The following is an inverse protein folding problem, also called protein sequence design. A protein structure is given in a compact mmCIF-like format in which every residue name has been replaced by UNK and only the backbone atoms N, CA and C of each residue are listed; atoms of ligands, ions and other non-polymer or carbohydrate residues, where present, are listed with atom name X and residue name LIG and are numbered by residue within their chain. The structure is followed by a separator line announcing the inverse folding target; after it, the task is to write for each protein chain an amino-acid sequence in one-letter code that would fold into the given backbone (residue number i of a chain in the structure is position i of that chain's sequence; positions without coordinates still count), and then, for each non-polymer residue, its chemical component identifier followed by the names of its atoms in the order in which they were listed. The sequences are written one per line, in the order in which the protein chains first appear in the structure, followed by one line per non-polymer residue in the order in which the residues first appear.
data_IF_009339032183
#
_entry.id   IF_009339032183
#
_cell.length_a   1.000
_cell.length_b   1.000
_cell.length_c   1.000
_cell.angle_alpha   90.00
_cell.angle_beta   90.00
_cell.angle_gamma   90.00
#
_symmetry.space_group_name_H-M   'P 1'
#
loop_
_entity.id
_entity.type
_entity.pdbx_description
1 polymer ?
#
# COMPACT_ATOMS: atom_id res chain seq x y z
N UNK A 1 -4.28 18.01 27.69
CA UNK A 1 -4.40 17.34 26.63
C UNK A 1 -4.51 16.00 27.10
N UNK A 2 -5.18 15.11 27.03
CA UNK A 2 -5.08 13.67 26.95
C UNK A 2 -4.39 13.33 25.92
N UNK A 3 -3.35 12.56 26.27
CA UNK A 3 -3.09 11.80 25.22
C UNK A 3 -3.52 10.02 25.33
N UNK A 4 -3.80 9.98 24.38
CA UNK A 4 -4.40 8.83 24.12
C UNK A 4 -3.63 7.96 23.61
N UNK A 5 -2.86 6.91 24.39
CA UNK A 5 -1.97 6.39 24.42
C UNK A 5 -2.46 4.88 23.03
N UNK A 6 -1.27 5.46 21.99
CA UNK A 6 -1.17 4.15 20.69
C UNK A 6 -1.86 2.89 21.75
N UNK A 7 -3.06 1.86 21.19
CA UNK A 7 -3.30 0.87 21.17
C UNK A 7 -1.75 0.05 21.35
N UNK A 8 -1.57 -0.96 22.04
CA UNK A 8 -0.58 -1.74 22.49
C UNK A 8 -0.10 -2.60 21.55
N UNK A 9 -1.32 -3.04 20.60
CA UNK A 9 -0.60 -3.51 19.43
C UNK A 9 -0.12 -2.90 18.19
N UNK A 10 0.26 -1.53 18.49
CA UNK A 10 0.39 -0.75 17.26
C UNK A 10 1.94 -0.12 17.82
N UNK A 11 2.41 -0.13 19.14
CA UNK A 11 3.97 -0.18 19.17
C UNK A 11 4.67 -0.98 18.57
N UNK A 12 5.54 0.16 17.61
CA UNK A 12 6.98 -0.96 17.04
C UNK A 12 6.06 -1.64 15.96
N UNK A 13 5.34 -1.06 14.87
CA UNK A 13 5.26 -1.45 13.96
C UNK A 13 6.34 -1.24 12.76
N UNK A 14 6.78 -3.03 12.29
CA UNK A 14 7.53 -2.64 11.01
C UNK A 14 6.83 -1.38 9.88
N UNK A 15 8.24 -0.84 9.16
CA UNK A 15 8.09 0.24 8.07
C UNK A 15 6.90 -0.80 6.72
N UNK A 16 7.20 -1.71 6.92
CA UNK A 16 6.47 -2.53 5.76
C UNK A 16 4.76 -2.74 6.00
N UNK A 17 4.73 -2.53 7.34
CA UNK A 17 3.68 -2.89 7.62
C UNK A 17 2.16 -1.64 7.96
N UNK A 18 3.05 -0.59 7.61
CA UNK A 18 2.95 0.67 8.31
C UNK A 18 2.60 1.42 6.64
N UNK A 19 3.78 0.75 5.77
CA UNK A 19 3.63 1.26 4.31
C UNK A 19 1.93 0.61 3.88
N UNK A 20 2.41 -0.64 4.33
CA UNK A 20 0.82 -1.30 3.62
C UNK A 20 -0.49 -1.26 4.38
N UNK A 21 -0.84 -0.52 5.77
CA UNK A 21 -2.03 0.13 6.05
C UNK A 21 -2.56 1.97 5.22
N UNK A 22 -1.05 2.51 4.93
CA UNK A 22 -0.84 3.49 4.22
C UNK A 22 -1.47 3.64 3.02
N UNK A 23 -1.31 2.03 2.34
CA UNK A 23 -1.66 1.83 0.76
C UNK A 23 -2.87 1.37 0.88
N UNK A 24 -3.37 0.54 1.86
CA UNK A 24 -5.14 0.26 1.89
C UNK A 24 -5.56 1.80 2.19
N UNK A 25 -5.11 2.73 3.28
CA UNK A 25 -6.54 3.81 3.55
C UNK A 25 -6.10 4.74 2.05
N UNK A 26 -5.54 4.56 1.44
CA UNK A 26 -5.13 5.46 0.19
C UNK A 26 -6.10 4.68 -0.57
N UNK A 27 -6.02 3.67 -0.65
CA UNK A 27 -7.08 2.94 -1.51
C UNK A 27 -8.77 2.86 -1.35
N UNK A 28 -8.59 3.24 -0.12
CA UNK A 28 -10.20 3.46 0.33
C UNK A 28 -10.57 4.74 0.38
N UNK A 29 -9.56 5.84 0.32
CA UNK A 29 -10.43 7.01 -0.09
C UNK A 29 -9.90 7.66 -1.46
N UNK A 30 -9.70 6.64 -2.11
CA UNK A 30 -9.42 6.94 -3.78
C UNK A 30 -10.87 6.46 -3.97
N UNK A 31 -11.51 5.23 -3.48
CA UNK A 31 -12.96 5.11 -3.90
C UNK A 31 -14.21 5.95 -3.65
N UNK A 32 -13.88 6.99 -2.70
CA UNK A 32 -14.83 7.86 -3.34
C UNK A 32 -14.61 9.66 -3.54
N UNK A 33 -13.33 9.00 -4.36
CA UNK A 33 -12.23 10.74 -4.88
C UNK A 33 -13.17 11.00 -6.42
N UNK A 34 -13.54 11.87 -6.85
CA UNK A 34 -14.93 12.11 -7.91
C UNK A 34 -13.68 12.44 -9.35
N UNK A 35 -12.54 12.62 -8.66
CA UNK A 35 -11.53 12.59 -9.98
C UNK A 35 -10.89 10.86 -11.19
N UNK A 36 -10.75 10.47 -9.45
CA UNK A 36 -9.90 8.73 -10.22
C UNK A 36 -11.02 7.49 -9.39
N UNK A 37 -12.44 7.74 -8.85
CA UNK A 37 -13.04 6.79 -8.33
C UNK A 37 -13.19 5.75 -9.45
N UNK A 38 -13.47 6.04 -10.93
CA UNK A 38 -13.69 5.22 -11.72
C UNK A 38 -12.64 4.18 -11.64
N UNK A 39 -11.28 4.49 -11.79
CA UNK A 39 -10.45 3.99 -11.49
C UNK A 39 -10.25 2.56 -10.51
N UNK A 40 -10.53 3.15 -8.91
CA UNK A 40 -10.53 2.37 -7.80
C UNK A 40 -11.65 1.04 -8.19
N UNK A 41 -12.70 1.76 -8.70
CA UNK A 41 -13.81 0.60 -8.71
C UNK A 41 -12.77 -0.72 -9.58
N UNK A 42 -12.99 -0.10 -11.19
CA UNK A 42 -12.31 -1.28 -11.99
C UNK A 42 -11.50 -2.02 -11.05
N UNK A 43 -10.60 -1.55 -10.40
CA UNK A 43 -9.88 -2.32 -9.83
C UNK A 43 -10.15 -3.46 -8.83
N UNK A 44 -11.17 -2.23 -8.02
CA UNK A 44 -11.92 -3.37 -7.13
C UNK A 44 -12.76 -4.48 -7.62
N UNK A 45 -13.12 -4.36 -8.70
CA UNK A 45 -13.94 -5.24 -9.45
C UNK A 45 -13.39 -6.43 -9.92
N UNK A 46 -12.20 -6.16 -10.33
CA UNK A 46 -10.76 -7.12 -11.24
C UNK A 46 -10.30 -7.42 -10.36
N UNK A 47 -10.16 -7.39 -9.67
CA UNK A 47 -9.61 -7.97 -8.06
C UNK A 47 -10.31 -7.95 -6.45
N UNK A 48 -11.10 -8.82 -6.56
CA UNK A 48 -12.09 -8.81 -5.64
C UNK A 48 -11.60 -8.98 -4.14
N UNK A 49 -10.60 -9.83 -4.21
CA UNK A 49 -9.24 -10.60 -2.83
C UNK A 49 -9.64 -9.01 -1.70
N UNK A 50 -10.38 -9.77 -0.59
CA UNK A 50 -10.48 -8.30 0.85
C UNK A 50 -9.43 -8.88 1.72
N UNK A 51 -8.86 -8.59 1.62
CA UNK A 51 -7.15 -8.24 2.05
C UNK A 51 -7.15 -7.19 3.47
N UNK A 52 -8.19 -6.71 3.13
CA UNK A 52 -8.03 -5.23 4.63
C UNK A 52 -8.10 -5.85 5.74
N UNK A 53 -9.22 -7.19 6.52
CA UNK A 53 -8.74 -7.89 7.74
C UNK A 53 -7.19 -8.41 7.67
N UNK A 54 -6.35 -8.39 6.56
CA UNK A 54 -5.00 -8.72 7.06
C UNK A 54 -3.84 -7.83 7.11
N UNK A 55 -4.51 -6.84 6.10
CA UNK A 55 -4.01 -5.51 6.82
C UNK A 55 -3.99 -5.21 7.79
N UNK A 56 -4.93 -4.71 8.32
CA UNK A 56 -5.41 -4.44 9.74
C UNK A 56 -5.49 -5.28 11.02
N UNK A 57 -4.79 -6.48 10.68
CA UNK A 57 -4.62 -7.33 11.55
C UNK A 57 -3.23 -8.27 11.69
N UNK A 58 -2.35 -7.35 11.06
CA UNK A 58 -1.12 -7.59 10.47
C UNK A 58 -0.32 -8.76 10.00
N UNK A 59 -1.15 -9.48 9.42
CA UNK A 59 -1.54 -10.98 8.55
C UNK A 59 -1.50 -11.40 7.60
N UNK A 60 -1.06 -10.47 6.50
CA UNK A 60 -0.58 -10.11 5.03
C UNK A 60 -0.29 -11.51 4.70
N UNK A 61 -0.46 -12.26 3.46
CA UNK A 61 -0.38 -13.36 2.84
C UNK A 61 0.31 -12.63 1.68
N UNK A 62 0.52 -11.94 1.16
CA UNK A 62 1.03 -11.05 -0.43
C UNK A 62 0.37 -9.99 -0.32
N UNK A 63 0.72 -8.93 -1.31
CA UNK A 63 -0.23 -7.74 -1.27
C UNK A 63 -0.94 -8.45 -3.16
N UNK A 64 -2.19 -7.51 -2.87
CA UNK A 64 -3.48 -7.66 -3.87
C UNK A 64 -3.08 -6.48 -5.00
N UNK A 65 -3.90 -6.63 -6.08
CA UNK A 65 -3.78 -5.36 -7.26
C UNK A 65 -4.46 -3.99 -6.37
N UNK A 66 -5.55 -4.12 -5.45
CA UNK A 66 -5.72 -3.17 -4.75
C UNK A 66 -4.95 -2.61 -3.68
N UNK A 67 -4.43 -2.95 -2.90
CA UNK A 67 -3.31 -2.69 -2.07
C UNK A 67 -2.29 -1.96 -2.89
N UNK A 68 -1.50 -2.84 -3.74
CA UNK A 68 -0.52 -2.37 -4.73
C UNK A 68 -0.80 -1.03 -5.19
N UNK A 69 -2.02 -0.56 -6.08
CA UNK A 69 -2.46 0.54 -6.88
C UNK A 69 -2.51 1.85 -5.44
N UNK A 70 -3.56 1.30 -4.17
CA UNK A 70 -2.98 2.59 -3.40
C UNK A 70 -2.01 2.82 -2.53
N UNK A 71 -0.78 2.07 -2.53
CA UNK A 71 0.64 2.35 -1.78
C UNK A 71 1.13 3.15 -2.93
N UNK A 72 1.06 2.97 -4.45
CA UNK A 72 1.51 3.60 -5.61
C UNK A 72 1.18 4.94 -5.11
N UNK A 73 0.14 5.10 -5.25
CA UNK A 73 -0.69 6.66 -5.17
C UNK A 73 -0.48 7.10 -3.84
N UNK A 74 -0.12 6.95 -2.86
CA UNK A 74 0.01 6.92 -1.40
C UNK A 74 1.22 8.09 -1.77
N UNK A 75 2.38 7.06 -1.90
CA UNK A 75 3.51 7.34 -2.37
C UNK A 75 3.86 8.32 -3.32
N UNK A 76 3.00 8.57 -4.69
CA UNK A 76 3.61 9.24 -5.77
C UNK A 76 2.62 10.83 -5.09
N UNK A 77 1.57 10.70 -4.44
CA UNK A 77 1.66 12.07 -4.02
C UNK A 77 2.34 12.92 -2.50
N UNK A 78 3.04 12.11 -1.46
CA UNK A 78 4.09 11.85 -0.94
C UNK A 78 5.37 12.25 -1.22
N UNK A 79 5.72 12.03 -2.43
CA UNK A 79 6.68 12.22 -3.10
C UNK A 79 6.85 12.99 -4.22
N UNK A 80 5.85 13.26 -5.22
CA UNK A 80 5.32 14.13 -5.71
C UNK A 80 6.05 13.76 -7.29
N UNK A 81 5.67 12.29 -7.43
CA UNK A 81 6.47 11.42 -8.95
C UNK A 81 5.32 10.62 -9.17
N UNK A 82 4.89 10.28 -10.55
CA UNK A 82 4.99 9.12 -11.26
C UNK A 82 5.18 8.12 -11.12
N UNK A 83 4.62 6.68 -10.51
CA UNK A 83 5.66 5.45 -9.93
C UNK A 83 4.84 4.70 -11.24
N UNK A 84 5.42 3.87 -12.22
CA UNK A 84 5.43 2.86 -13.00
C UNK A 84 5.64 1.48 -12.17
N UNK A 85 5.03 0.62 -11.86
CA UNK A 85 5.29 -0.67 -11.19
C UNK A 85 5.13 -1.50 -12.46
N UNK A 86 7.22 -2.60 -12.77
CA UNK A 86 7.45 -2.98 -13.55
C UNK A 86 7.70 -4.58 -13.16
N UNK A 87 6.82 -5.73 -13.33
CA UNK A 87 7.08 -6.67 -12.62
C UNK A 87 7.10 -7.88 -13.58
N UNK A 88 8.01 -8.55 -13.95
CA UNK A 88 8.74 -9.53 -14.57
C UNK A 88 8.88 -9.01 -15.85
N UNK A 89 9.66 -7.86 -15.79
CA UNK A 89 9.63 -6.94 -17.33
C UNK A 89 8.35 -6.44 -18.20
N UNK A 90 7.28 -6.82 -17.14
CA UNK A 90 5.58 -6.30 -18.04
C UNK A 90 5.42 -5.09 -17.35
N UNK A 91 4.86 -4.01 -17.54
CA UNK A 91 4.33 -2.90 -17.03
C UNK A 91 2.90 -3.04 -16.58
N UNK A 92 2.80 -3.42 -15.03
CA UNK A 92 1.68 -4.37 -14.03
C UNK A 92 0.72 -2.79 -13.92
N UNK A 93 1.65 -1.87 -12.70
CA UNK A 93 0.10 -0.72 -12.72
C UNK A 93 1.13 0.66 -12.19
N UNK A 94 0.21 1.72 -12.64
CA UNK A 94 0.90 3.02 -12.61
C UNK A 94 0.31 3.77 -11.40
N UNK A 95 1.06 4.89 -10.27
CA UNK A 95 0.16 5.29 -9.85
C UNK A 95 -0.93 6.87 -10.61
N UNK A 96 -1.47 7.00 -9.99
CA UNK A 96 -2.26 8.52 -10.26
C UNK A 96 -1.72 9.40 -9.43
N UNK A 97 -0.73 10.60 -10.35
CA UNK A 97 0.26 11.41 -10.10
C UNK A 97 0.65 11.88 -11.17
N UNK A 98 1.01 13.29 -10.97
CA UNK A 98 1.19 14.28 -11.50
C UNK A 98 3.06 14.36 -11.53
N UNK A 99 3.91 14.31 -12.65
CA UNK A 99 5.60 14.81 -11.92
C UNK A 99 6.16 14.02 -13.03
N UNK A 100 7.86 13.71 -12.41
CA UNK A 100 8.17 12.91 -13.51
C UNK A 100 7.99 11.65 -13.07
N UNK A 101 8.53 10.71 -13.97
CA UNK A 101 8.10 9.31 -14.16
C UNK A 101 9.22 8.21 -13.53
N UNK A 102 9.23 7.40 -12.28
CA UNK A 102 9.85 6.70 -11.85
C UNK A 102 9.79 5.19 -12.10
N UNK A 103 10.42 4.38 -12.60
CA UNK A 103 10.30 2.87 -12.98
C UNK A 103 10.63 2.08 -11.67
N UNK A 104 9.94 1.87 -11.46
CA UNK A 104 9.76 0.75 -10.25
C UNK A 104 10.04 -1.14 -10.51
N UNK A 105 11.73 -1.50 -11.13
CA UNK A 105 11.27 -2.74 -11.10
C UNK A 105 10.94 -3.67 -10.28
N UNK A 106 10.59 -5.40 -10.30
CA UNK A 106 10.98 -6.00 -9.29
C UNK A 106 10.48 -7.29 -10.21
N UNK A 107 10.49 -8.46 -9.30
CA UNK A 107 9.89 -9.30 -9.70
C UNK A 107 8.53 -10.33 -9.05
N UNK A 108 8.39 -11.10 -9.45
CA UNK A 108 7.03 -11.95 -8.45
C UNK A 108 7.47 -13.36 -9.04
N UNK A 109 7.01 -14.61 -8.15
CA UNK A 109 7.05 -16.26 -8.67
C UNK A 109 5.60 -16.52 -8.50
N UNK A 110 4.59 -15.59 -8.92
CA UNK A 110 2.78 -15.91 -8.17
C UNK A 110 3.10 -15.54 -7.09
N UNK A 111 3.57 -15.62 -6.00
CA UNK A 111 3.10 -15.64 -4.27
C UNK A 111 4.22 -14.35 -3.75
N UNK A 112 4.86 -14.57 -4.68
CA UNK A 112 6.14 -13.92 -3.76
C UNK A 112 7.15 -12.85 -4.17
N UNK A 113 7.24 -11.44 -4.14
CA UNK A 113 7.98 -10.27 -4.71
C UNK A 113 8.99 -9.79 -4.30
N UNK A 114 10.13 -10.12 -5.37
CA UNK A 114 11.46 -10.14 -4.77
C UNK A 114 12.48 -8.81 -5.76
N UNK A 115 13.59 -8.46 -5.96
CA UNK A 115 14.50 -7.90 -7.00
C UNK A 115 15.46 -8.83 -7.78
N UNK A 116 16.28 -10.11 -7.48
CA UNK A 116 16.70 -10.58 -8.21
C UNK A 116 16.22 -12.01 -7.96
N UNK A 117 16.66 -12.75 -6.71
CA UNK A 117 15.73 -13.93 -6.31
C UNK A 117 15.17 -13.95 -5.61
N UNK A 118 14.35 -14.87 -5.15
CA UNK A 118 13.05 -15.13 -3.94
C UNK A 118 13.77 -14.58 -2.73
N UNK A 119 15.26 -14.89 -2.50
CA UNK A 119 15.62 -14.99 -1.53
C UNK A 119 15.96 -13.36 -0.84
N UNK A 120 15.83 -12.46 -1.77
CA UNK A 120 16.06 -10.98 -1.80
C UNK A 120 15.15 -9.97 -0.49
N UNK A 121 13.86 -10.85 -0.22
CA UNK A 121 12.37 -10.28 0.38
C UNK A 121 12.21 -11.35 1.52
N UNK A 122 11.63 -10.81 2.87
CA UNK A 122 11.53 -12.09 3.36
C UNK A 122 10.18 -12.37 3.18
N UNK A 123 10.03 -13.88 3.45
CA UNK A 123 8.57 -14.28 2.92
C UNK A 123 7.84 -13.87 4.56
N UNK A 124 6.97 -12.91 4.97
CA UNK A 124 6.54 -12.73 5.87
C UNK A 124 5.22 -12.27 5.57
N UNK A 125 4.79 -12.29 4.26
CA UNK A 125 3.72 -11.83 3.71
C UNK A 125 3.65 -10.14 3.09
N UNK A 126 4.72 -9.67 3.59
CA UNK A 126 4.95 -8.16 3.19
C UNK A 126 5.96 -8.18 2.57
N UNK A 127 6.37 -9.02 1.74
CA UNK A 127 7.35 -9.25 0.50
C UNK A 127 7.33 -8.52 -0.91
N UNK A 128 5.96 -7.91 -1.06
CA UNK A 128 5.82 -6.52 -2.31
C UNK A 128 6.74 -5.41 -1.30
N UNK A 129 6.04 -4.74 -0.19
CA UNK A 129 6.18 -3.94 0.33
C UNK A 129 8.32 -4.03 0.57
N UNK A 130 8.74 -4.77 0.60
CA UNK A 130 10.10 -5.18 1.09
C UNK A 130 10.70 -4.80 -0.26
N UNK A 131 10.33 -5.47 -1.14
CA UNK A 131 10.99 -4.97 -2.54
C UNK A 131 10.75 -3.75 -3.02
N UNK A 132 9.37 -3.36 -2.14
CA UNK A 132 9.00 -1.72 -3.18
C UNK A 132 10.23 -0.81 -2.43
N UNK A 133 9.97 -1.14 -1.27
CA UNK A 133 11.49 -0.07 0.04
C UNK A 133 12.70 -0.36 -0.47
N UNK A 134 12.82 -1.36 -1.06
CA UNK A 134 14.27 -1.64 -1.55
C UNK A 134 14.38 -0.54 -2.97
N UNK A 135 13.86 -0.87 -4.33
CA UNK A 135 13.99 -0.57 -5.56
C UNK A 135 13.71 1.10 -4.86
N UNK A 136 12.78 1.58 -4.47
CA UNK A 136 12.51 3.13 -4.13
C UNK A 136 13.59 3.76 -3.48
N UNK A 137 14.63 3.23 -2.53
CA UNK A 137 15.99 3.59 -1.63
C UNK A 137 17.14 3.32 -2.95
N UNK A 138 17.13 2.65 -4.16
CA UNK A 138 17.67 2.35 -4.69
C UNK A 138 17.59 3.44 -6.08
N UNK A 139 16.71 4.10 -5.96
CA UNK A 139 15.95 5.80 -7.05
C UNK A 139 16.45 6.74 -6.08
N UNK A 140 16.91 6.34 -4.65
CA UNK A 140 17.20 7.73 -3.70
C UNK A 140 16.63 7.91 -2.79
N UNK A 141 15.40 7.51 -3.05
CA UNK A 141 14.24 7.75 -1.74
C UNK A 141 14.26 7.42 -0.51
N UNK A 142 14.51 8.23 0.72
CA UNK A 142 14.36 7.95 1.92
C UNK A 142 12.84 8.10 2.72
N UNK A 143 12.73 6.84 2.72
CA UNK A 143 10.91 6.80 2.88
C UNK A 143 10.36 6.63 4.40
N UNK A 144 11.34 6.30 5.19
CA UNK A 144 11.28 6.01 6.84
C UNK A 144 10.60 7.52 7.26
N UNK A 145 11.04 8.54 7.31
CA UNK A 145 10.62 9.72 7.64
C UNK A 145 8.63 9.91 6.83
N UNK A 146 8.79 9.59 5.78
CA UNK A 146 7.57 9.82 4.98
C UNK A 146 6.09 9.08 5.96
N UNK A 147 6.92 7.88 5.83
CA UNK A 147 5.99 6.93 5.92
C UNK A 147 5.53 7.32 7.41
N UNK A 148 6.76 7.02 8.49
CA UNK A 148 6.34 7.10 10.01
C UNK A 148 5.68 8.56 10.16
N UNK A 149 5.52 9.56 9.74
CA UNK A 149 5.01 10.37 10.06
C UNK A 149 3.60 10.62 9.85
N UNK A 150 3.48 10.25 8.17
CA UNK A 150 1.50 9.60 7.41
C UNK A 150 1.56 9.20 8.65
N UNK A 151 1.88 7.76 9.16
CA UNK A 151 0.99 6.50 10.18
C UNK A 151 0.72 7.13 11.49
N UNK A 152 1.35 7.96 12.20
CA UNK A 152 1.49 8.54 13.00
C UNK A 152 0.42 9.59 13.84
N UNK A 153 -0.31 10.40 12.12
CA UNK A 153 -1.03 11.22 12.21
C UNK A 153 -2.60 10.63 12.34
N UNK A 154 -2.71 8.83 11.63
CA UNK A 154 -3.35 8.51 12.07
C UNK A 154 -4.16 8.09 13.48
N UNK A 155 -5.60 8.22 14.01
CA UNK A 155 -6.17 7.32 14.39
C UNK A 155 -6.58 6.31 14.44
N UNK A 156 -5.88 4.78 14.10
CA UNK A 156 -6.10 3.46 13.90
C UNK A 156 -7.74 2.98 14.31
N UNK A 157 -8.40 3.59 15.31
CA UNK A 157 -9.22 3.22 16.16
C UNK A 157 -10.42 3.43 15.11
N UNK A 158 -10.21 4.63 15.09
CA UNK A 158 -11.58 5.26 14.15
C UNK A 158 -11.34 5.14 12.43
N UNK A 159 -10.26 5.24 11.85
CA UNK A 159 -9.69 5.08 10.93
C UNK A 159 -10.21 3.09 10.56
N UNK A 160 -9.65 2.67 11.11
CA UNK A 160 -9.81 1.13 11.07
C UNK A 160 -11.52 1.04 10.93
N UNK A 161 -12.35 1.49 11.93
CA UNK A 161 -14.01 1.41 11.69
C UNK A 161 -13.93 2.27 10.36
N UNK A 162 -14.02 2.99 10.02
CA UNK A 162 -14.19 3.68 8.52
C UNK A 162 -13.55 2.96 7.61
N UNK A 163 -12.55 2.23 7.31
CA UNK A 163 -11.93 1.31 6.34
C UNK A 163 -13.47 0.25 6.71
N UNK A 164 -13.20 -0.64 8.13
CA UNK A 164 -14.44 -1.45 7.66
C UNK A 164 -15.96 -1.46 6.79
N UNK A 165 -16.32 -0.09 7.32
CA UNK A 165 -18.00 0.06 6.59
C UNK A 165 -17.79 0.55 5.35
N UNK A 166 -16.73 1.42 5.38
CA UNK A 166 -16.54 1.56 3.30
C UNK A 166 -16.27 0.18 2.58
N UNK A 167 -15.81 -0.25 3.39
CA UNK A 167 -15.56 -1.74 2.19
C UNK A 167 -16.85 -2.64 2.31
N UNK A 168 -17.37 -2.96 3.04
CA UNK A 168 -18.81 -3.47 3.46
C UNK A 168 -19.95 -2.73 2.69
N UNK A 169 -19.92 -1.62 2.56
CA UNK A 169 -20.70 -0.84 1.51
C UNK A 169 -20.33 -0.96 -0.19
N UNK A 170 -19.48 -1.61 -0.45
CA UNK A 170 -18.73 -2.25 -1.70
C UNK A 170 -18.76 -3.29 -1.92
N UNK A 171 -19.49 -4.24 -0.64
CA UNK A 171 -19.46 -5.66 -1.27
C UNK A 171 -20.88 -5.76 -0.94
N UNK A 172 -21.52 -5.00 -0.79
CA UNK A 172 -23.44 -5.22 -1.01
C UNK A 172 -23.75 -5.06 -2.24
N UNK A 173 -23.04 -4.65 -3.41
CA UNK A 173 -22.90 -4.26 -4.67
C UNK A 173 -22.72 -5.89 -5.93
#
# INVERSE_FOLDING_TARGET
MVYVSKPKKFQNIPLTRQLAYLGLNQFIDGLDDNQFQSLYLTILQGDQEFFENDVLNCSLKTATTPLIQGTLDFLSQRLNQKFNLIINDCNSLSSVGLGRSVDLKMQNNSYHFFIKKSSDTLGDGYCFFHALIFVLREKGFILEYIINISFDKIDLVSNNQKIIKKIQKYKQI
#
